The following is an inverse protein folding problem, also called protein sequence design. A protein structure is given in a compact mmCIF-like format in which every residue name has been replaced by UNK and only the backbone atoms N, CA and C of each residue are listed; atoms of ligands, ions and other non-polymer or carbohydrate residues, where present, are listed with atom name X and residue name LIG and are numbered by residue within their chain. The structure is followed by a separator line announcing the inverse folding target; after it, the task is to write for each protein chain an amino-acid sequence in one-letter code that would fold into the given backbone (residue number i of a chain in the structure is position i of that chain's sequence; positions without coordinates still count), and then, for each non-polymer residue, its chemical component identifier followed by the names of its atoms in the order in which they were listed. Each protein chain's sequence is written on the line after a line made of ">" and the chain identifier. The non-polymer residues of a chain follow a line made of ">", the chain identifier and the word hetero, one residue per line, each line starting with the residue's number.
data_IF_730941074706
#
_entry.id   IF_730941074706
#
_cell.length_a   1.000
_cell.length_b   1.000
_cell.length_c   1.000
_cell.angle_alpha   90.00
_cell.angle_beta   90.00
_cell.angle_gamma   90.00
#
_symmetry.space_group_name_H-M   'P 1'
#
loop_
_entity.id
_entity.type
_entity.pdbx_description
1 polymer ?
#
# COMPACT_ATOMS: atom_id res chain seq x y z
N UNK A 1 -21.65 26.04 17.56
CA UNK A 1 -21.39 24.33 17.15
C UNK A 1 -20.76 24.23 15.79
N UNK A 2 -19.60 24.28 15.52
CA UNK A 2 -18.48 23.82 14.31
C UNK A 2 -19.19 22.37 13.97
N UNK A 3 -19.51 22.48 12.87
CA UNK A 3 -20.08 20.96 12.04
C UNK A 3 -18.87 20.47 11.74
N UNK A 4 -18.30 19.25 12.13
CA UNK A 4 -17.73 18.76 11.38
C UNK A 4 -18.05 18.19 10.07
N UNK A 5 -17.28 18.55 9.03
CA UNK A 5 -17.88 18.77 7.58
C UNK A 5 -17.80 17.02 7.70
N UNK A 6 -18.75 16.39 6.73
CA UNK A 6 -18.70 14.88 6.62
C UNK A 6 -17.34 14.78 5.59
N UNK A 7 -16.37 13.73 6.03
CA UNK A 7 -15.51 13.20 5.76
C UNK A 7 -15.62 12.48 3.80
N UNK A 8 -15.24 12.44 3.07
CA UNK A 8 -16.21 12.55 1.88
C UNK A 8 -15.53 10.95 2.23
N UNK A 9 -16.91 10.19 1.40
CA UNK A 9 -17.38 8.98 0.95
C UNK A 9 -16.18 7.90 0.53
N UNK A 10 -15.15 7.36 1.27
CA UNK A 10 -14.26 6.82 0.76
C UNK A 10 -14.46 5.38 -0.21
N UNK A 11 -14.02 5.28 -0.99
CA UNK A 11 -13.95 4.26 -2.33
C UNK A 11 -13.68 2.89 -1.13
N UNK A 12 -14.49 1.75 -1.47
CA UNK A 12 -14.36 0.23 -0.92
C UNK A 12 -13.20 -0.39 -1.56
N UNK A 13 -12.81 0.51 -2.61
CA UNK A 13 -11.35 -0.15 -2.67
C UNK A 13 -10.44 0.46 -2.08
N UNK A 14 -9.05 -0.32 -1.83
CA UNK A 14 -7.73 0.20 -1.77
C UNK A 14 -7.23 1.82 -2.11
N UNK A 15 -7.41 3.27 -1.78
CA UNK A 15 -7.31 4.22 -1.94
C UNK A 15 -5.95 4.70 -3.18
N UNK A 16 -4.96 3.48 -2.50
CA UNK A 16 -3.86 3.84 -3.60
C UNK A 16 -3.33 2.82 -4.38
N UNK A 17 -4.32 1.56 -3.91
CA UNK A 17 -3.84 1.25 -5.19
C UNK A 17 -4.37 1.15 -7.17
N UNK A 18 -3.00 1.39 -7.63
CA UNK A 18 -3.38 1.37 -9.09
C UNK A 18 -3.03 0.45 -10.15
N UNK A 19 -3.71 1.01 -11.13
CA UNK A 19 -3.57 0.37 -12.50
C UNK A 19 -1.81 -0.08 -12.87
N UNK A 20 -0.64 0.89 -12.50
CA UNK A 20 0.49 0.99 -12.54
C UNK A 20 1.10 -0.50 -11.61
N UNK A 21 0.53 -0.41 -10.02
CA UNK A 21 0.73 -1.22 -9.18
C UNK A 21 0.32 -2.75 -9.61
N UNK A 22 -0.76 -3.01 -10.90
CA UNK A 22 -1.37 -4.24 -10.98
C UNK A 22 -1.07 -4.45 -12.23
N UNK A 23 -0.23 -3.66 -13.38
CA UNK A 23 1.05 -4.05 -14.20
C UNK A 23 1.79 -4.70 -13.61
N UNK A 24 3.21 -4.23 -12.55
CA UNK A 24 3.70 -4.74 -11.95
C UNK A 24 3.51 -5.73 -11.31
N UNK A 25 2.66 -6.40 -10.88
CA UNK A 25 1.93 -7.13 -9.82
C UNK A 25 2.36 -8.53 -10.97
N UNK A 26 1.69 -8.39 -12.30
CA UNK A 26 1.22 -8.67 -13.52
C UNK A 26 2.43 -9.32 -14.47
N UNK A 27 3.25 -8.56 -14.01
CA UNK A 27 4.60 -8.39 -14.50
C UNK A 27 5.71 -9.49 -13.96
N UNK A 28 5.17 -9.64 -12.61
CA UNK A 28 6.18 -10.27 -11.69
C UNK A 28 5.56 -11.61 -11.99
N UNK A 29 4.01 -11.88 -11.87
CA UNK A 29 3.65 -13.39 -11.50
C UNK A 29 4.47 -13.95 -13.08
N UNK A 30 4.20 -13.31 -14.22
CA UNK A 30 4.86 -13.90 -15.59
C UNK A 30 6.31 -13.92 -15.50
N UNK A 31 7.03 -13.75 -14.65
CA UNK A 31 8.82 -13.58 -14.78
C UNK A 31 8.61 -14.49 -13.57
N UNK A 32 7.90 -14.92 -12.46
CA UNK A 32 8.06 -15.67 -11.47
C UNK A 32 7.81 -17.57 -12.18
N UNK A 33 6.25 -17.20 -13.10
CA UNK A 33 5.94 -18.54 -13.49
C UNK A 33 7.24 -19.12 -14.86
N UNK A 34 7.83 -17.81 -15.52
CA UNK A 34 9.12 -18.15 -16.31
C UNK A 34 10.52 -18.96 -15.41
N UNK A 35 10.44 -18.41 -14.49
CA UNK A 35 11.69 -18.78 -14.05
C UNK A 35 11.45 -19.99 -13.32
N UNK A 36 10.34 -20.00 -12.43
CA UNK A 36 9.67 -21.53 -11.96
C UNK A 36 9.99 -22.65 -12.97
N UNK A 37 9.50 -22.23 -14.34
CA UNK A 37 9.28 -23.59 -15.17
C UNK A 37 10.82 -23.64 -15.66
N UNK A 38 12.10 -22.96 -15.86
CA UNK A 38 13.17 -23.16 -16.54
C UNK A 38 13.59 -23.84 -15.49
N UNK A 39 14.36 -25.22 -16.44
CA UNK A 39 15.30 -26.22 -15.85
C UNK A 39 16.69 -25.84 -16.25
N UNK A 40 16.93 -25.39 -17.48
CA UNK A 40 18.68 -24.77 -17.48
C UNK A 40 18.91 -24.07 -16.95
N UNK A 41 19.75 -24.16 -15.74
CA UNK A 41 20.68 -23.25 -14.49
C UNK A 41 20.45 -21.95 -15.07
N UNK A 42 21.90 -21.75 -16.53
CA UNK A 42 22.24 -20.86 -16.90
C UNK A 42 21.09 -20.03 -17.20
N UNK A 43 20.19 -20.23 -18.05
CA UNK A 43 18.60 -19.35 -18.34
C UNK A 43 18.38 -19.51 -17.12
N UNK A 44 17.99 -20.09 -15.95
CA UNK A 44 16.90 -19.96 -14.83
C UNK A 44 18.00 -18.60 -14.17
N UNK A 45 19.29 -18.92 -13.88
CA UNK A 45 20.04 -17.75 -13.20
C UNK A 45 19.69 -16.12 -13.79
N UNK A 46 19.41 -15.96 -15.49
CA UNK A 46 19.20 -14.93 -15.87
C UNK A 46 17.57 -14.74 -15.77
N UNK A 47 16.51 -15.41 -16.19
CA UNK A 47 15.47 -14.95 -15.65
C UNK A 47 14.79 -14.86 -14.21
N UNK A 48 15.44 -15.27 -13.24
CA UNK A 48 15.81 -15.20 -11.16
C UNK A 48 16.25 -13.82 -11.40
N UNK A 49 17.42 -13.16 -12.27
CA UNK A 49 17.69 -11.94 -12.31
C UNK A 49 16.92 -11.07 -12.76
N UNK A 50 15.83 -11.74 -13.68
CA UNK A 50 15.16 -10.13 -13.84
C UNK A 50 13.78 -10.12 -12.83
N UNK A 51 13.47 -11.23 -12.79
CA UNK A 51 12.26 -11.50 -11.35
C UNK A 51 12.61 -10.81 -10.29
N UNK A 52 13.84 -10.88 -9.93
CA UNK A 52 14.71 -9.75 -8.60
C UNK A 52 14.48 -8.47 -8.67
N UNK A 53 14.82 -8.28 -10.30
CA UNK A 53 14.66 -6.85 -10.41
C UNK A 53 12.98 -5.85 -10.53
N UNK A 54 12.49 -6.46 -11.22
CA UNK A 54 11.11 -6.34 -11.28
C UNK A 54 10.19 -6.65 -9.99
N UNK A 55 10.55 -7.24 -8.73
CA UNK A 55 10.12 -7.27 -8.13
C UNK A 55 10.67 -6.23 -6.64
N UNK A 56 11.76 -6.11 -6.93
CA UNK A 56 12.42 -5.22 -6.03
C UNK A 56 11.48 -3.46 -6.33
N UNK A 57 11.50 -3.35 -8.17
CA UNK A 57 11.41 -1.89 -8.49
C UNK A 57 9.25 -1.86 -7.73
N UNK A 58 8.50 -3.17 -7.84
CA UNK A 58 6.87 -2.86 -7.52
C UNK A 58 6.89 -2.72 -5.63
N UNK A 59 8.38 -3.69 -5.14
CA UNK A 59 8.02 -3.51 -3.67
C UNK A 59 8.60 -1.58 -3.21
N UNK A 60 9.22 -1.13 -4.01
CA UNK A 60 9.76 0.19 -3.60
C UNK A 60 8.89 1.28 -4.22
N UNK A 61 7.88 0.57 -5.59
CA UNK A 61 6.47 1.42 -5.77
C UNK A 61 5.22 1.32 -4.95
N UNK A 62 5.13 0.39 -4.47
CA UNK A 62 4.48 -0.26 -3.17
C UNK A 62 4.13 0.49 -1.99
N UNK A 63 5.98 0.73 -1.49
CA UNK A 63 5.96 1.11 -0.36
C UNK A 63 5.90 2.83 -0.41
N UNK A 64 6.10 3.34 -1.37
CA UNK A 64 5.98 5.27 -1.97
C UNK A 64 4.77 5.48 -1.70
N UNK A 65 3.92 4.75 -2.78
CA UNK A 65 2.40 4.86 -2.82
C UNK A 65 1.38 4.59 -1.65
N UNK A 66 1.70 3.63 -0.75
CA UNK A 66 1.05 3.57 0.44
C UNK A 66 1.95 4.68 1.60
N UNK A 67 2.76 4.82 1.65
CA UNK A 67 3.42 6.12 2.34
C UNK A 67 3.27 7.58 1.97
N UNK A 68 3.13 7.81 0.77
CA UNK A 68 1.57 9.13 0.37
C UNK A 68 0.80 9.11 0.40
N UNK A 69 -0.26 7.74 0.63
CA UNK A 69 -1.57 7.75 0.72
C UNK A 69 -1.84 7.92 2.17
N UNK A 70 -0.79 8.13 3.00
CA UNK A 70 -1.20 7.87 4.37
C UNK A 70 -0.82 9.02 5.11
N UNK A 71 0.53 9.78 3.95
CA UNK A 71 0.72 11.26 4.83
C UNK A 71 -0.21 12.11 3.72
N UNK A 72 -1.17 11.66 2.58
CA UNK A 72 -2.40 13.02 2.24
C UNK A 72 -3.55 12.57 3.44
N UNK A 73 -3.46 11.23 3.82
CA UNK A 73 -4.72 11.09 4.49
C UNK A 73 -4.29 11.94 5.92
N UNK A 74 -3.08 12.16 6.90
CA UNK A 74 -2.59 12.79 7.75
C UNK A 74 -3.19 14.68 7.55
N UNK A 75 -2.48 14.81 6.26
CA UNK A 75 -2.77 16.10 6.09
C UNK A 75 -4.68 16.47 6.09
N UNK A 76 -5.00 15.46 5.15
CA UNK A 76 -6.55 15.67 5.77
C UNK A 76 -7.14 15.69 6.63
N UNK A 77 -6.41 15.12 7.42
CA UNK A 77 -6.96 15.07 8.54
C UNK A 77 -6.51 15.97 9.88
N UNK A 78 -5.54 16.64 9.62
CA UNK A 78 -4.45 17.18 10.68
C UNK A 78 -5.44 18.72 9.80
N UNK A 79 -5.78 19.10 8.80
CA UNK A 79 -6.32 20.27 8.47
C UNK A 79 -7.48 20.25 8.58
N UNK A 80 -8.69 18.85 9.17
CA UNK A 80 -9.71 19.31 9.91
C UNK A 80 -9.92 19.70 11.32
N UNK A 81 -8.41 18.80 12.06
CA UNK A 81 -8.33 19.44 13.14
C UNK A 81 -6.73 19.19 13.72
N UNK A 82 -6.41 20.07 13.53
CA UNK A 82 -5.02 20.29 13.77
C UNK A 82 -4.15 19.57 15.02
N UNK A 83 -5.27 18.90 16.61
CA UNK A 83 -4.96 18.83 17.86
C UNK A 83 -6.08 17.94 18.41
N UNK A 84 -7.40 17.56 17.15
CA UNK A 84 -8.18 16.12 18.07
C UNK A 84 -7.73 15.25 17.27
N UNK A 85 -7.04 14.75 16.81
CA UNK A 85 -6.36 13.26 16.03
C UNK A 85 -5.37 12.97 17.30
N UNK A 86 -4.59 13.68 17.67
CA UNK A 86 -3.18 13.59 18.56
C UNK A 86 -4.35 13.20 20.06
N UNK A 87 -5.05 13.86 20.23
CA UNK A 87 -5.85 13.98 21.37
C UNK A 87 -6.80 12.79 21.43
N UNK A 88 -7.30 11.98 20.63
CA UNK A 88 -8.21 11.15 20.41
C UNK A 88 -7.19 9.76 20.29
N UNK A 89 -6.05 10.08 19.98
CA UNK A 89 -4.79 8.61 19.92
C UNK A 89 -4.85 8.51 21.61
N UNK A 90 -4.29 9.86 22.17
CA UNK A 90 -3.59 9.77 23.33
C UNK A 90 -4.78 9.79 24.47
N UNK A 91 -5.77 9.95 24.42
CA UNK A 91 -7.28 9.42 25.20
C UNK A 91 -7.76 8.36 24.98
N UNK A 92 -7.32 7.67 23.86
CA UNK A 92 -8.17 6.24 23.57
C UNK A 92 -9.37 6.65 23.19
N UNK A 93 -9.76 7.03 22.56
CA UNK A 93 -11.20 7.59 21.94
C UNK A 93 -11.17 7.65 20.40
N UNK A 94 -10.42 6.46 19.47
CA UNK A 94 -10.45 5.99 18.76
C UNK A 94 -11.31 5.01 18.30
N UNK A 95 -12.65 5.48 17.69
CA UNK A 95 -14.19 4.44 17.95
C UNK A 95 -13.90 3.69 16.37
N UNK A 96 -12.88 2.34 17.01
CA UNK A 96 -12.54 1.46 15.78
C UNK A 96 -11.82 0.28 16.45
N UNK A 97 -11.89 -1.17 16.67
CA UNK A 97 -11.17 -1.43 17.48
C UNK A 97 -10.50 -1.86 15.62
N UNK A 98 -8.35 -1.25 16.55
CA UNK A 98 -7.61 -2.07 15.49
C UNK A 98 -7.49 -3.28 15.61
N UNK A 99 -8.48 -4.10 14.71
CA UNK A 99 -8.24 -5.54 14.76
C UNK A 99 -7.00 -5.84 14.66
N UNK A 100 -5.87 -5.94 14.57
CA UNK A 100 -4.73 -6.52 14.56
C UNK A 100 -4.90 -8.06 14.78
N UNK A 101 -5.87 -9.00 13.71
CA UNK A 101 -5.66 -10.08 13.49
C UNK A 101 -4.44 -10.69 13.59
N UNK A 102 -3.73 -11.23 14.36
CA UNK A 102 -2.90 -11.98 14.31
C UNK A 102 -3.53 -13.61 14.81
N UNK A 103 -3.36 -14.38 13.27
CA UNK A 103 -3.83 -15.76 12.97
C UNK A 103 -4.96 -16.38 12.82
#
# INVERSE_FOLDING_TARGET
>A
MTYLKRTKQRPKTVPWWDSELEMLRNKICALKRRFTRTLDPVVKAEKKLAYKICRAKFRRTLSTKRDRSWAEFCEEVSSLNAYAFPYKISANKVSSPLVIESI
#
